data_IF_517094078663
#
_entry.id   IF_517094078663
#
_cell.length_a   1.000
_cell.length_b   1.000
_cell.length_c   1.000
_cell.angle_alpha   90.00
_cell.angle_beta   90.00
_cell.angle_gamma   90.00
#
_symmetry.space_group_name_H-M   'P 1'
#
loop_
_entity.id
_entity.type
_entity.pdbx_description
1 polymer ?
#
# COMPACT_ATOMS: atom_id res chain seq x y z
N UNK A 1 17.86 71.19 -44.91
CA UNK A 1 19.15 70.43 -44.24
C UNK A 1 19.13 70.24 -43.28
N UNK A 2 18.52 69.41 -42.51
CA UNK A 2 19.05 68.83 -41.25
C UNK A 2 17.99 68.21 -40.45
N UNK A 3 17.13 66.60 -40.86
CA UNK A 3 16.31 65.90 -40.11
C UNK A 3 16.48 65.30 -38.64
N UNK A 4 15.91 65.65 -38.03
CA UNK A 4 16.44 65.49 -36.47
C UNK A 4 15.10 64.24 -36.51
N UNK A 5 15.62 63.15 -36.44
CA UNK A 5 15.27 61.87 -36.20
C UNK A 5 14.97 61.79 -34.58
N UNK A 6 13.82 61.48 -33.81
CA UNK A 6 13.65 61.05 -32.32
C UNK A 6 12.98 60.00 -32.61
N UNK A 7 14.05 59.17 -32.12
CA UNK A 7 13.57 57.51 -31.59
C UNK A 7 13.14 57.40 -30.27
N UNK A 8 11.32 56.91 -30.26
CA UNK A 8 10.84 56.48 -28.95
C UNK A 8 11.63 55.26 -28.76
N UNK A 9 11.98 54.69 -27.52
CA UNK A 9 11.98 53.40 -27.02
C UNK A 9 10.59 52.97 -26.53
N UNK A 10 10.05 52.09 -27.38
CA UNK A 10 8.51 51.64 -26.42
C UNK A 10 9.19 50.68 -25.91
N UNK A 11 9.05 50.63 -24.32
CA UNK A 11 9.55 49.20 -22.89
C UNK A 11 8.16 48.83 -23.13
N UNK A 12 8.29 47.79 -23.95
CA UNK A 12 6.97 46.41 -23.64
C UNK A 12 7.45 45.74 -22.72
N UNK A 13 6.41 46.20 -21.17
CA UNK A 13 6.25 45.20 -20.10
C UNK A 13 5.60 43.92 -20.59
N UNK A 14 6.71 42.89 -20.84
CA UNK A 14 6.16 41.42 -20.82
C UNK A 14 5.51 41.05 -19.60
N UNK A 15 4.23 40.86 -19.44
CA UNK A 15 3.23 40.16 -18.31
C UNK A 15 3.40 39.20 -18.07
N UNK A 16 4.50 38.58 -17.30
CA UNK A 16 4.30 36.82 -17.30
C UNK A 16 2.98 36.11 -16.51
N UNK A 17 2.47 35.88 -17.07
CA UNK A 17 1.26 35.26 -16.43
C UNK A 17 1.71 34.41 -14.85
N UNK A 18 1.16 34.47 -14.05
CA UNK A 18 1.42 34.29 -12.57
C UNK A 18 0.64 33.08 -12.96
N UNK A 19 0.96 31.32 -12.93
CA UNK A 19 0.18 30.14 -12.56
C UNK A 19 -0.38 30.85 -11.23
N UNK A 20 -1.13 30.66 -11.23
CA UNK A 20 -2.50 30.96 -10.26
C UNK A 20 -2.43 29.07 -9.93
N UNK A 21 -2.34 28.92 -8.63
CA UNK A 21 -2.36 27.69 -8.01
C UNK A 21 -3.74 27.91 -7.44
N UNK A 22 -4.19 26.64 -8.39
CA UNK A 22 -5.13 26.07 -8.03
C UNK A 22 -5.58 25.58 -6.99
N UNK A 23 -5.66 26.17 -5.76
CA UNK A 23 -6.13 25.45 -4.63
C UNK A 23 -7.28 24.77 -4.51
N UNK A 24 -7.94 24.15 -5.56
CA UNK A 24 -9.37 23.36 -5.01
C UNK A 24 -9.51 22.61 -3.97
N UNK A 25 -9.89 23.11 -3.04
CA UNK A 25 -10.13 22.17 -1.78
C UNK A 25 -10.79 20.89 -2.42
N UNK A 26 -9.87 20.26 -2.54
CA UNK A 26 -10.59 19.04 -2.83
C UNK A 26 -11.32 17.65 -1.86
N UNK A 27 -12.47 17.74 -1.94
CA UNK A 27 -13.63 17.16 -1.41
C UNK A 27 -13.16 15.72 -1.04
N UNK A 28 -13.76 15.47 0.38
CA UNK A 28 -13.12 14.21 0.95
C UNK A 28 -14.23 13.00 0.62
N UNK A 29 -14.18 12.55 -0.52
CA UNK A 29 -14.49 11.50 -1.35
C UNK A 29 -13.95 10.19 -1.71
N UNK A 30 -14.42 9.04 -2.39
CA UNK A 30 -13.54 8.56 -2.84
C UNK A 30 -13.69 8.61 -4.62
N UNK A 31 -12.35 8.63 -5.19
CA UNK A 31 -11.50 9.30 -6.54
C UNK A 31 -11.02 8.12 -7.29
N UNK A 32 -11.16 7.94 -8.58
CA UNK A 32 -10.35 7.18 -9.82
C UNK A 32 -9.16 8.57 -9.72
N UNK A 33 -7.87 7.71 -9.30
CA UNK A 33 -6.07 8.23 -9.40
C UNK A 33 -6.24 7.97 -10.74
N UNK A 34 -5.95 8.25 -12.54
CA UNK A 34 -4.78 7.84 -13.40
C UNK A 34 -3.47 8.13 -13.00
N UNK A 35 -2.49 6.94 -13.73
CA UNK A 35 -1.12 7.47 -13.65
C UNK A 35 -0.55 8.27 -14.70
N UNK A 36 0.00 9.29 -14.28
CA UNK A 36 0.20 10.31 -15.17
C UNK A 36 1.35 9.17 -16.92
N UNK A 37 0.80 9.84 -17.89
CA UNK A 37 1.32 9.01 -19.10
C UNK A 37 0.80 7.27 -19.45
N UNK A 38 0.12 7.49 -18.98
CA UNK A 38 -0.96 6.37 -19.10
C UNK A 38 -1.84 6.11 -19.10
N UNK A 39 -2.65 4.98 -19.72
CA UNK A 39 -4.29 4.33 -19.71
C UNK A 39 -4.55 3.95 -18.46
N UNK A 40 -3.54 3.96 -17.71
CA UNK A 40 -3.95 2.65 -16.28
C UNK A 40 -4.36 3.52 -15.01
N UNK A 41 -5.19 3.42 -14.28
CA UNK A 41 -6.24 3.81 -12.98
C UNK A 41 -6.03 2.83 -11.73
N UNK A 42 -6.51 3.47 -10.86
CA UNK A 42 -7.17 3.11 -9.57
C UNK A 42 -8.12 3.65 -8.54
N UNK A 43 -8.74 3.15 -8.26
CA UNK A 43 -9.87 3.76 -7.10
C UNK A 43 -9.38 3.68 -5.73
N UNK A 44 -9.82 4.79 -4.93
CA UNK A 44 -9.25 5.22 -3.96
C UNK A 44 -10.92 5.56 -2.76
N UNK A 45 -10.91 4.77 -1.87
CA UNK A 45 -12.27 5.03 -1.36
C UNK A 45 -11.59 6.11 0.09
N UNK A 46 -12.69 7.10 0.30
CA UNK A 46 -12.40 8.16 1.62
C UNK A 46 -12.63 6.96 2.96
N UNK A 47 -12.16 7.09 3.68
CA UNK A 47 -12.46 6.80 4.87
C UNK A 47 -12.41 7.95 6.36
N UNK A 48 -13.40 8.01 6.62
CA UNK A 48 -13.51 9.44 7.77
C UNK A 48 -12.84 9.10 9.20
N UNK A 49 -12.03 8.11 9.21
CA UNK A 49 -11.04 7.85 10.47
C UNK A 49 -12.45 7.68 11.43
N UNK A 50 -11.58 7.61 12.32
CA UNK A 50 -12.62 7.63 14.11
C UNK A 50 -11.53 6.25 15.04
N UNK A 51 -12.46 6.00 15.72
CA UNK A 51 -12.19 4.70 16.90
C UNK A 51 -12.74 3.78 16.71
N UNK A 52 -11.79 2.52 17.13
CA UNK A 52 -12.09 1.02 16.95
C UNK A 52 -11.48 0.71 17.96
N UNK A 53 -11.83 -0.93 17.86
CA UNK A 53 -11.54 -1.88 18.55
C UNK A 53 -10.07 -2.44 18.05
N UNK A 54 -8.63 -2.47 18.29
CA UNK A 54 -7.86 -2.88 17.51
C UNK A 54 -7.41 -4.01 18.02
N UNK A 55 -7.28 -5.37 17.68
CA UNK A 55 -6.72 -6.23 17.89
C UNK A 55 -8.08 -7.29 18.20
N UNK A 56 -8.41 -8.69 18.63
CA UNK A 56 -9.08 -9.64 18.78
C UNK A 56 -9.68 -9.34 20.01
N UNK A 57 -11.22 -9.75 20.64
CA UNK A 57 -11.54 -10.28 21.85
C UNK A 57 -10.53 -11.43 22.04
N UNK A 58 -10.34 -11.34 23.71
CA UNK A 58 -10.00 -12.67 24.14
C UNK A 58 -10.70 -14.26 24.19
N UNK A 59 -12.04 -14.07 23.80
CA UNK A 59 -12.82 -15.29 23.47
C UNK A 59 -12.88 -15.35 22.39
N UNK A 60 -12.44 -14.57 20.88
CA UNK A 60 -12.83 -14.77 20.15
C UNK A 60 -12.00 -16.20 18.89
N UNK A 61 -12.92 -16.81 18.48
CA UNK A 61 -12.34 -17.97 18.07
C UNK A 61 -11.19 -18.34 16.98
N UNK A 62 -10.32 -18.51 17.10
CA UNK A 62 -9.08 -19.01 16.21
C UNK A 62 -7.84 -17.88 16.47
N UNK A 63 -8.34 -16.98 17.89
CA UNK A 63 -7.24 -16.04 18.40
C UNK A 63 -5.99 -16.37 18.19
N UNK A 64 -4.68 -15.91 17.48
CA UNK A 64 -3.72 -15.68 18.19
C UNK A 64 -2.91 -15.40 19.34
N UNK A 65 -1.75 -15.36 20.03
CA UNK A 65 -1.57 -14.49 21.54
C UNK A 65 -1.02 -13.02 20.88
N UNK A 66 -0.57 -13.42 19.91
CA UNK A 66 -0.02 -11.55 19.29
C UNK A 66 -1.09 -10.78 18.67
N UNK A 67 -2.28 -11.07 18.75
CA UNK A 67 -3.68 -10.26 18.54
C UNK A 67 -4.26 -9.88 19.77
N UNK A 68 -3.73 -9.87 20.93
CA UNK A 68 -4.11 -8.67 22.00
C UNK A 68 -3.24 -8.00 22.64
N UNK A 69 -3.54 -7.29 24.19
CA UNK A 69 -4.74 -7.01 24.29
C UNK A 69 -5.69 -6.30 23.61
N UNK A 70 -6.91 -6.68 23.19
CA UNK A 70 -7.93 -5.07 22.32
C UNK A 70 -7.61 -4.02 22.53
N UNK A 71 -7.21 -3.38 21.87
CA UNK A 71 -7.07 -1.97 22.16
C UNK A 71 -8.37 -0.89 21.64
N UNK A 72 -8.68 0.20 22.50
CA UNK A 72 -9.01 1.13 21.31
C UNK A 72 -8.52 2.61 21.32
N UNK A 73 -8.18 2.55 19.68
CA UNK A 73 -7.40 3.41 19.24
C UNK A 73 -8.54 4.35 18.32
N UNK A 74 -7.35 4.92 18.05
CA UNK A 74 -8.20 6.42 16.78
C UNK A 74 -7.18 6.67 15.73
N UNK A 75 -7.80 6.43 14.22
CA UNK A 75 -6.97 6.52 13.30
C UNK A 75 -7.56 7.97 12.78
N UNK A 76 -6.70 9.17 11.84
CA UNK A 76 -7.19 9.99 11.41
C UNK A 76 -7.81 9.52 10.05
N UNK A 77 -8.78 10.56 9.43
CA UNK A 77 -9.29 10.75 8.06
C UNK A 77 -7.87 10.14 6.88
N UNK A 78 -8.31 9.20 5.96
CA UNK A 78 -6.91 8.69 4.88
C UNK A 78 -7.98 8.32 3.72
N UNK A 79 -7.00 7.84 2.73
CA UNK A 79 -7.65 7.26 1.55
C UNK A 79 -7.01 6.12 1.25
N UNK A 80 -7.32 4.84 1.37
CA UNK A 80 -7.16 3.84 0.97
C UNK A 80 -7.43 3.20 -0.72
N UNK A 81 -6.39 2.26 -1.16
CA UNK A 81 -7.04 1.61 -2.30
C UNK A 81 -8.12 0.88 -2.38
N UNK A 82 -9.15 0.99 -2.94
CA UNK A 82 -9.84 0.05 -2.72
C UNK A 82 -9.73 -1.25 -3.03
N UNK A 83 -9.11 -1.71 -4.08
CA UNK A 83 -8.07 -3.24 -4.47
C UNK A 83 -6.55 -3.53 -3.69
N UNK A 84 -5.95 -4.42 -3.96
CA UNK A 84 -4.53 -4.59 -3.64
C UNK A 84 -4.23 -3.82 -5.48
N UNK A 85 -2.80 -3.15 -5.09
CA UNK A 85 -1.63 -3.01 -6.03
C UNK A 85 -2.08 -3.98 -7.01
N UNK A 86 -2.61 -3.61 -8.37
CA UNK A 86 -2.50 -5.17 -9.69
C UNK A 86 -1.05 -4.88 -10.31
N UNK A 87 -1.02 -5.87 -11.11
CA UNK A 87 0.56 -6.29 -12.14
C UNK A 87 0.29 -5.03 -13.14
N UNK A 88 -1.57 -4.76 -13.11
CA UNK A 88 -1.49 -3.78 -14.16
C UNK A 88 -0.80 -2.33 -14.14
N UNK A 89 -0.94 -2.21 -12.32
CA UNK A 89 -0.56 -0.83 -12.06
C UNK A 89 1.13 -0.97 -11.73
N UNK A 90 1.52 -2.34 -11.07
CA UNK A 90 3.00 -2.51 -10.29
C UNK A 90 4.07 -2.19 -11.82
N UNK A 91 3.24 -2.82 -12.91
CA UNK A 91 4.15 -2.99 -13.76
C UNK A 91 4.22 -1.82 -14.83
N UNK A 92 3.85 -0.80 -14.91
CA UNK A 92 4.68 0.74 -14.79
C UNK A 92 5.71 1.23 -13.99
N UNK A 93 5.76 1.00 -13.15
CA UNK A 93 7.14 1.24 -12.32
C UNK A 93 7.97 0.58 -12.70
N UNK A 94 7.68 -1.15 -13.08
CA UNK A 94 8.72 -1.76 -12.96
C UNK A 94 9.41 -2.00 -14.25
N UNK A 95 8.15 -1.88 -15.44
CA UNK A 95 9.05 -2.08 -16.40
C UNK A 95 9.11 -0.22 -17.55
N UNK A 96 10.82 -0.21 -17.27
CA UNK A 96 11.78 0.88 -18.10
C UNK A 96 10.40 1.37 -19.37
N UNK A 97 10.28 0.57 -20.16
CA UNK A 97 9.58 0.90 -21.71
C UNK A 97 8.19 1.61 -21.36
N UNK A 98 7.31 1.04 -20.57
CA UNK A 98 5.88 1.28 -20.21
C UNK A 98 6.04 2.97 -19.20
N UNK A 99 7.46 3.20 -18.95
CA UNK A 99 7.66 4.91 -17.99
C UNK A 99 9.14 4.98 -18.42
N UNK A 100 8.91 6.04 -19.26
CA UNK A 100 10.24 6.71 -20.22
C UNK A 100 10.48 7.71 -19.28
N UNK A 101 9.64 8.52 -18.43
CA UNK A 101 10.03 9.24 -17.67
C UNK A 101 11.35 9.42 -16.60
N UNK A 102 12.45 9.94 -16.83
CA UNK A 102 13.53 10.53 -15.81
C UNK A 102 13.83 10.18 -14.41
N UNK A 103 13.92 8.95 -14.07
CA UNK A 103 13.79 9.16 -12.02
C UNK A 103 14.60 9.84 -11.64
N UNK A 104 14.34 9.98 -10.48
CA UNK A 104 15.17 11.64 -9.60
C UNK A 104 16.73 10.63 -9.23
N UNK A 105 17.34 11.35 -8.79
CA UNK A 105 18.65 10.29 -8.04
C UNK A 105 17.85 9.84 -6.73
N UNK A 106 18.92 8.46 -6.61
CA UNK A 106 18.40 7.58 -5.84
C UNK A 106 17.43 6.77 -5.66
N UNK A 107 16.45 7.09 -6.85
CA UNK A 107 15.24 6.15 -7.21
C UNK A 107 15.67 5.29 -8.32
N UNK A 108 14.99 4.21 -7.96
CA UNK A 108 15.49 2.84 -8.65
C UNK A 108 14.26 1.99 -9.54
N UNK A 109 14.72 1.57 -10.26
CA UNK A 109 13.24 0.35 -10.54
C UNK A 109 13.51 -0.98 -10.21
N UNK A 110 12.85 -2.10 -10.13
CA UNK A 110 13.02 -3.44 -9.62
C UNK A 110 13.90 -3.81 -10.52
N UNK A 111 14.90 -4.60 -10.24
CA UNK A 111 15.50 -5.65 -10.78
C UNK A 111 15.03 -6.71 -11.77
N UNK A 112 15.04 -7.49 -12.97
CA UNK A 112 13.64 -8.39 -13.40
C UNK A 112 14.28 -9.54 -12.33
N UNK A 113 12.99 -10.45 -12.43
CA UNK A 113 13.14 -11.35 -11.54
C UNK A 113 13.65 -12.72 -12.03
N UNK A 114 14.41 -13.23 -10.90
CA UNK A 114 15.27 -14.72 -11.59
C UNK A 114 13.83 -15.47 -12.15
N UNK A 115 13.10 -16.03 -11.55
CA UNK A 115 12.03 -16.66 -11.88
C UNK A 115 10.70 -15.84 -12.18
N UNK A 116 9.63 -16.05 -13.06
CA UNK A 116 8.25 -16.11 -12.81
C UNK A 116 7.94 -15.95 -11.59
N UNK A 117 7.13 -14.69 -10.95
CA UNK A 117 7.50 -14.54 -9.49
C UNK A 117 5.61 -15.63 -9.25
N UNK A 118 5.16 -15.19 -10.82
CA UNK A 118 3.54 -15.66 -10.56
C UNK A 118 2.89 -17.30 -10.70
N UNK A 119 4.30 -17.90 -10.83
CA UNK A 119 3.79 -19.36 -10.49
C UNK A 119 2.96 -19.57 -11.73
N UNK A 120 2.64 -18.91 -12.49
CA UNK A 120 1.67 -18.86 -13.81
C UNK A 120 0.17 -19.06 -12.74
N UNK A 121 -0.15 -17.95 -12.20
CA UNK A 121 -1.46 -18.05 -11.52
C UNK A 121 -1.89 -16.81 -12.23
N UNK A 122 -1.52 -15.69 -13.08
CA UNK A 122 -2.17 -14.66 -13.18
C UNK A 122 -0.98 -13.56 -12.95
N UNK A 123 -0.76 -12.45 -14.38
CA UNK A 123 -0.01 -11.66 -14.26
C UNK A 123 -0.71 -10.28 -14.66
N UNK A 124 -2.28 -10.15 -15.67
CA UNK A 124 -2.33 -9.33 -16.35
C UNK A 124 -4.29 -8.92 -16.08
N UNK A 125 -4.61 -8.31 -15.89
CA UNK A 125 -6.19 -7.59 -16.53
C UNK A 125 -6.96 -7.40 -14.49
N UNK A 126 -6.18 -6.78 -13.69
CA UNK A 126 -6.66 -6.85 -12.07
C UNK A 126 -5.86 -8.19 -11.54
N UNK A 127 -4.73 -8.85 -11.96
CA UNK A 127 -4.52 -9.66 -10.42
C UNK A 127 -3.65 -9.18 -10.19
N UNK A 128 -3.87 -9.17 -8.35
CA UNK A 128 -2.76 -8.25 -7.54
C UNK A 128 -1.04 -8.89 -7.28
N UNK A 129 -0.62 -7.74 -7.58
CA UNK A 129 0.91 -7.58 -8.14
C UNK A 129 1.67 -8.27 -6.52
N UNK A 130 2.12 -9.28 -7.04
CA UNK A 130 2.82 -10.17 -5.56
C UNK A 130 4.27 -10.35 -5.45
N UNK A 131 4.55 -10.89 -4.67
CA UNK A 131 6.53 -11.47 -4.24
C UNK A 131 7.09 -10.37 -4.15
N UNK A 132 7.05 -8.91 -4.21
CA UNK A 132 7.54 -8.03 -3.67
C UNK A 132 8.26 -8.23 -2.58
N UNK A 133 9.03 -7.38 -2.09
CA UNK A 133 9.87 -7.00 -0.72
C UNK A 133 8.88 -6.26 -0.20
N UNK A 134 8.69 -5.57 1.08
CA UNK A 134 8.22 -3.96 1.40
C UNK A 134 9.26 -3.11 0.72
N UNK A 135 10.41 -3.15 0.74
CA UNK A 135 10.83 -2.34 -0.20
C UNK A 135 10.71 -1.74 -1.66
N UNK A 136 10.12 -2.97 -2.20
CA UNK A 136 9.87 -2.14 -3.79
C UNK A 136 8.33 -1.84 -3.63
N UNK A 137 7.12 -2.37 -2.67
CA UNK A 137 6.22 -1.74 -2.54
C UNK A 137 6.15 -0.64 -2.45
N UNK A 138 7.62 -0.26 -1.22
CA UNK A 138 7.48 1.03 -0.57
C UNK A 138 8.53 2.08 -1.53
N UNK A 139 8.75 1.45 -2.71
CA UNK A 139 9.55 2.21 -3.44
C UNK A 139 8.52 2.67 -4.21
N UNK A 140 7.60 1.85 -4.86
CA UNK A 140 6.57 2.05 -5.66
C UNK A 140 5.61 3.06 -5.26
N UNK A 141 5.61 3.31 -4.34
CA UNK A 141 4.67 4.40 -3.92
C UNK A 141 5.46 6.00 -3.80
N UNK A 142 6.85 5.45 -3.56
CA UNK A 142 7.50 7.05 -3.55
C UNK A 142 7.93 7.50 -5.15
N UNK A 143 8.17 5.95 -5.94
CA UNK A 143 7.35 6.68 -7.59
C UNK A 143 6.23 6.92 -7.87
N UNK A 144 5.39 6.56 -6.95
CA UNK A 144 4.19 7.14 -7.39
C UNK A 144 3.75 8.85 -7.07
N UNK A 145 4.57 9.39 -6.12
CA UNK A 145 4.94 10.06 -5.63
C UNK A 145 5.09 11.05 -6.30
N UNK A 146 6.15 10.87 -6.85
CA UNK A 146 6.49 11.40 -7.98
C UNK A 146 5.90 11.91 -9.33
N UNK A 147 5.48 10.73 -9.78
CA UNK A 147 4.77 10.90 -10.94
C UNK A 147 3.54 11.58 -10.66
N UNK A 148 2.91 11.41 -9.13
CA UNK A 148 1.62 12.25 -9.38
C UNK A 148 1.87 13.76 -8.50
N UNK A 149 2.77 13.73 -7.81
CA UNK A 149 2.86 14.81 -6.59
C UNK A 149 1.95 14.46 -5.73
N UNK A 150 1.04 13.25 -5.67
CA UNK A 150 0.38 13.29 -4.31
C UNK A 150 1.33 11.94 -3.55
N UNK A 151 1.19 12.38 -2.54
CA UNK A 151 2.08 11.52 -1.18
C UNK A 151 1.12 9.81 -1.04
N UNK A 152 1.82 8.75 -1.03
CA UNK A 152 1.60 7.40 -1.21
C UNK A 152 1.97 6.66 -0.39
N UNK A 153 1.54 6.04 0.38
CA UNK A 153 2.86 5.26 1.57
C UNK A 153 1.73 3.87 1.63
N UNK A 154 2.27 2.65 2.36
CA UNK A 154 1.68 1.66 2.94
C UNK A 154 0.96 2.03 3.65
N UNK A 155 -0.24 1.13 4.03
CA UNK A 155 -0.85 1.63 5.60
C UNK A 155 0.10 0.75 6.62
N UNK A 156 -0.59 1.66 7.99
CA UNK A 156 -0.38 1.29 8.70
C UNK A 156 -0.75 0.22 9.11
N UNK A 157 -0.72 -1.18 9.75
CA UNK A 157 -1.17 -2.10 10.63
C UNK A 157 -2.91 -1.55 11.16
N UNK A 158 -2.86 -1.00 12.38
CA UNK A 158 -4.08 0.58 12.48
C UNK A 158 -5.17 0.66 11.48
N UNK A 159 -4.58 1.29 10.38
CA UNK A 159 -5.21 1.83 9.04
C UNK A 159 -5.92 0.44 8.54
N UNK A 160 -4.71 -0.14 8.16
CA UNK A 160 -5.28 -1.71 7.77
C UNK A 160 -6.16 -2.24 8.27
N UNK A 161 -6.69 -2.60 9.39
CA UNK A 161 -7.70 -3.42 10.25
C UNK A 161 -8.70 -2.34 10.48
N UNK A 162 -8.52 -1.06 10.86
CA UNK A 162 -10.16 -0.28 11.05
C UNK A 162 -10.45 -0.31 9.48
N UNK A 163 -10.05 -0.15 8.21
CA UNK A 163 -10.45 -0.19 7.07
C UNK A 163 -11.18 -1.49 6.73
N UNK A 164 -10.34 -3.19 6.96
CA UNK A 164 -10.77 -4.09 6.95
C UNK A 164 -12.17 -4.36 7.68
N UNK A 165 -12.15 -3.73 8.68
CA UNK A 165 -13.10 -4.07 10.06
C UNK A 165 -14.52 -3.31 9.16
N UNK A 166 -14.28 -2.13 8.57
CA UNK A 166 -15.21 -1.20 8.38
C UNK A 166 -16.72 -0.99 9.08
N UNK A 167 -16.17 -0.48 10.37
CA UNK A 167 -16.95 -0.74 11.83
C UNK A 167 -17.30 -1.95 12.50
N UNK A 168 -17.00 -3.12 11.78
CA UNK A 168 -17.26 -3.99 12.64
C UNK A 168 -16.63 -4.66 14.07
N UNK A 169 -17.08 -4.67 14.75
CA UNK A 169 -16.34 -5.19 16.20
C UNK A 169 -16.16 -6.83 16.29
N UNK A 170 -16.46 -7.73 15.01
CA UNK A 170 -16.52 -9.45 15.26
C UNK A 170 -15.00 -9.67 14.52
N UNK A 171 -15.00 -11.09 14.19
CA UNK A 171 -13.43 -11.98 13.69
C UNK A 171 -13.98 -11.11 12.71
N UNK A 172 -14.67 -11.08 11.69
CA UNK A 172 -14.26 -10.83 10.11
C UNK A 172 -15.54 -9.29 9.96
N UNK A 173 -15.37 -8.62 8.52
CA UNK A 173 -15.73 -7.37 8.92
C UNK A 173 -17.52 -7.95 8.65
N UNK A 174 -18.16 -8.61 8.28
CA UNK A 174 -19.43 -9.06 8.04
C UNK A 174 -20.09 -10.18 8.80
N UNK A 175 -19.40 -10.35 10.25
CA UNK A 175 -19.67 -11.20 11.38
C UNK A 175 -18.70 -11.70 12.23
N UNK A 176 -19.02 -13.05 12.82
CA UNK A 176 -18.27 -14.23 13.32
C UNK A 176 -18.33 -15.76 12.73
N UNK A 177 -19.31 -15.57 11.90
CA UNK A 177 -19.54 -16.99 11.40
C UNK A 177 -18.29 -17.13 9.92
N UNK A 178 -17.26 -17.83 10.23
CA UNK A 178 -16.67 -18.27 8.70
C UNK A 178 -16.92 -18.55 7.46
N UNK A 179 -18.52 -19.59 7.65
CA UNK A 179 -19.30 -19.92 6.88
C UNK A 179 -19.46 -19.01 5.40
N UNK A 180 -19.73 -17.68 6.08
CA UNK A 180 -20.01 -16.56 4.89
C UNK A 180 -18.62 -15.90 3.94
N UNK A 181 -16.76 -16.46 4.81
CA UNK A 181 -15.87 -15.84 4.36
C UNK A 181 -15.63 -16.31 2.93
N UNK A 182 -16.37 -17.45 2.09
CA UNK A 182 -16.00 -17.26 0.59
C UNK A 182 -16.56 -16.53 -0.46
N UNK A 183 -17.62 -16.22 0.11
CA UNK A 183 -18.23 -14.69 -0.08
C UNK A 183 -17.79 -13.55 -0.36
N UNK A 184 -16.48 -13.21 0.84
CA UNK A 184 -15.84 -11.80 0.22
C UNK A 184 -14.31 -12.26 0.53
N UNK A 185 -13.72 -13.21 0.19
CA UNK A 185 -12.10 -13.88 -0.01
C UNK A 185 -12.00 -15.02 -0.28
N UNK A 186 -10.54 -14.94 -0.89
CA UNK A 186 -10.40 -15.98 -2.16
C UNK A 186 -9.02 -16.31 -0.88
N UNK A 187 -9.78 -17.74 -0.57
CA UNK A 187 -8.64 -18.58 0.64
C UNK A 187 -8.86 -19.88 0.40
N UNK A 188 -8.25 -20.53 1.20
CA UNK A 188 -7.87 -22.44 1.04
C UNK A 188 -9.22 -23.04 0.45
N UNK A 189 -10.26 -22.70 0.89
CA UNK A 189 -11.38 -23.34 0.77
C UNK A 189 -12.17 -23.50 -0.68
N UNK A 190 -11.50 -22.09 -1.15
CA UNK A 190 -11.78 -21.52 -2.48
C UNK A 190 -11.21 -20.94 -3.76
N UNK A 191 -10.07 -20.53 -3.48
CA UNK A 191 -9.14 -19.99 -4.18
C UNK A 191 -8.64 -21.19 -5.36
N UNK A 192 -8.49 -22.80 -5.36
CA UNK A 192 -7.97 -23.88 -6.23
C UNK A 192 -6.68 -23.51 -6.17
N UNK A 193 -6.02 -23.25 -4.67
CA UNK A 193 -4.30 -22.73 -4.77
C UNK A 193 -3.69 -21.83 -5.27
N UNK A 194 -4.88 -20.68 -5.78
CA UNK A 194 -4.54 -19.33 -6.28
C UNK A 194 -5.05 -18.32 -6.15
N UNK A 195 -4.17 -17.40 -6.55
CA UNK A 195 -5.33 -16.11 -6.25
C UNK A 195 -5.23 -15.26 -7.40
N UNK A 196 -6.68 -14.89 -7.34
CA UNK A 196 -7.59 -14.44 -8.16
C UNK A 196 -7.52 -13.02 -8.79
N UNK A 197 -8.19 -12.64 -9.74
CA UNK A 197 -8.32 -11.02 -9.90
C UNK A 197 -8.82 -10.16 -8.64
N UNK A 198 -8.25 -8.96 -8.47
CA UNK A 198 -9.13 -8.07 -7.15
C UNK A 198 -10.62 -8.03 -7.87
N UNK A 199 -11.20 -7.83 -6.64
CA UNK A 199 -12.60 -7.42 -6.83
C UNK A 199 -13.78 -8.23 -7.39
N UNK A 200 -13.28 -9.53 -7.31
CA UNK A 200 -14.29 -10.62 -7.75
C UNK A 200 -15.43 -11.30 -6.86
N UNK A 201 -15.27 -10.72 -5.41
CA UNK A 201 -16.02 -11.26 -4.56
C UNK A 201 -16.57 -9.82 -3.70
N UNK A 202 -17.53 -9.88 -2.73
CA UNK A 202 -17.97 -8.81 -2.00
C UNK A 202 -17.30 -8.33 -1.42
N UNK A 203 -17.13 -6.88 -1.44
CA UNK A 203 -16.69 -5.83 -0.32
C UNK A 203 -17.37 -5.71 0.78
N UNK A 204 -16.29 -5.35 2.08
CA UNK A 204 -16.87 -4.84 3.06
C UNK A 204 -18.00 -3.72 3.06
N UNK A 205 -17.96 -3.48 4.25
CA UNK A 205 -19.17 -2.06 4.26
C UNK A 205 -18.86 -1.03 3.76
N UNK A 206 -17.67 -0.83 3.22
CA UNK A 206 -17.03 0.43 2.69
C UNK A 206 -16.64 0.47 1.47
N UNK A 207 -17.04 -0.89 0.87
CA UNK A 207 -16.46 -0.82 -0.20
C UNK A 207 -15.50 -1.33 -0.50
N UNK A 208 -14.38 -1.65 0.09
CA UNK A 208 -12.97 -2.27 -0.03
C UNK A 208 -13.31 -3.43 -0.67
N UNK A 209 -12.68 -3.96 -1.38
CA UNK A 209 -12.20 -5.33 -1.64
C UNK A 209 -10.82 -6.19 -1.27
N UNK A 210 -11.16 -7.35 -1.13
CA UNK A 210 -9.99 -8.27 -0.97
C UNK A 210 -9.22 -8.13 0.29
N UNK A 211 -9.85 -7.25 1.12
CA UNK A 211 -9.21 -6.89 3.12
C UNK A 211 -9.06 -8.33 3.26
N UNK A 212 -9.69 -9.59 2.86
CA UNK A 212 -9.16 -10.66 3.74
C UNK A 212 -9.42 -11.70 1.93
N UNK A 213 -7.52 -12.59 2.63
CA UNK A 213 -7.57 -13.35 1.68
C UNK A 213 -7.05 -12.76 0.38
N UNK A 214 -7.03 -13.88 -0.76
CA UNK A 214 -5.82 -12.95 -2.01
C UNK A 214 -4.81 -13.40 -1.98
N UNK A 215 -4.17 -11.95 -1.83
CA UNK A 215 -2.77 -12.39 -1.00
C UNK A 215 -2.79 -11.39 0.33
N UNK A 216 -2.10 -11.75 0.66
CA UNK A 216 -1.69 -11.08 2.25
C UNK A 216 -0.72 -9.44 1.82
N UNK A 217 -0.88 -9.12 2.66
CA UNK A 217 -0.88 -7.41 2.39
C UNK A 217 0.31 -6.62 3.07
N UNK A 218 1.35 -6.19 2.60
CA UNK A 218 2.25 -5.60 3.45
C UNK A 218 1.90 -4.62 4.13
N UNK A 219 1.92 -3.83 5.75
CA UNK A 219 2.23 -3.07 6.30
C UNK A 219 3.37 -1.75 6.04
N UNK A 220 3.19 -0.43 7.00
CA UNK A 220 4.64 -0.17 7.36
C UNK A 220 5.47 -0.55 8.43
N UNK A 221 4.55 -1.37 9.21
CA UNK A 221 4.83 -1.31 10.42
C UNK A 221 6.09 -2.70 11.16
N UNK A 222 6.95 -2.42 11.81
CA UNK A 222 7.80 -3.28 12.13
C UNK A 222 6.92 -4.42 13.09
N UNK A 223 7.22 -5.66 12.72
CA UNK A 223 6.03 -6.88 13.59
C UNK A 223 7.16 -6.75 14.96
N UNK A 224 6.12 -6.75 16.05
CA UNK A 224 6.73 -6.86 17.39
C UNK A 224 4.92 -7.64 18.02
N UNK A 225 5.39 -8.71 18.64
CA UNK A 225 4.63 -9.48 19.04
C UNK A 225 3.40 -9.01 19.72
N UNK A 226 4.40 -7.95 20.90
CA UNK A 226 4.01 -7.25 21.96
C UNK A 226 3.28 -5.52 21.48
N UNK A 227 2.97 -5.66 20.47
CA UNK A 227 2.65 -4.31 19.82
C UNK A 227 1.28 -3.48 20.30
N UNK A 228 0.19 -4.44 20.61
CA UNK A 228 -0.80 -3.92 20.60
C UNK A 228 -0.93 -3.46 22.11
N UNK A 229 0.08 -4.12 23.35
CA UNK A 229 0.14 -3.70 24.54
C UNK A 229 1.05 -2.55 25.15
N UNK A 230 1.54 -1.66 23.83
CA UNK A 230 2.36 -0.55 23.81
C UNK A 230 2.33 0.33 22.64
N UNK A 231 0.87 -0.22 21.60
CA UNK A 231 0.29 0.58 21.11
C UNK A 231 0.07 2.27 21.38
N UNK A 232 0.38 3.59 20.71
CA UNK A 232 -0.55 4.41 21.38
C UNK A 232 -2.11 4.71 20.73
N UNK A 233 -2.72 5.46 21.43
CA UNK A 233 -3.70 5.85 21.18
C UNK A 233 -4.31 6.05 20.36
N UNK A 234 -3.76 7.07 19.62
CA UNK A 234 -3.81 7.72 17.95
C UNK A 234 -2.85 7.72 17.43
N UNK A 235 -3.26 6.97 16.03
CA UNK A 235 -2.05 6.80 15.00
C UNK A 235 -1.34 5.59 14.87
N UNK A 236 -1.49 4.88 16.10
CA UNK A 236 -0.31 3.61 15.99
C UNK A 236 0.08 3.42 15.13
N UNK A 237 1.64 3.46 15.17
CA UNK A 237 2.27 3.09 13.78
C UNK A 237 3.86 2.63 14.39
N UNK A 238 4.14 1.13 14.49
CA UNK A 238 5.23 0.48 15.01
C UNK A 238 6.34 1.13 13.73
N UNK A 239 6.87 1.99 14.17
CA UNK A 239 8.47 2.33 13.30
C UNK A 239 9.78 1.42 13.57
N UNK A 240 10.22 1.05 12.07
CA UNK A 240 11.16 0.36 11.73
C UNK A 240 11.92 0.72 11.91
N UNK A 241 12.72 -0.17 12.97
CA UNK A 241 14.12 -0.04 13.73
C UNK A 241 15.55 -0.78 12.88
N UNK A 242 14.54 -2.02 12.47
CA UNK A 242 15.21 -2.97 11.54
C UNK A 242 15.03 -3.36 9.93
N UNK A 243 15.15 -3.90 9.70
CA UNK A 243 14.31 -4.29 8.00
C UNK A 243 13.48 -5.15 7.74
N UNK A 244 13.40 -5.94 8.93
CA UNK A 244 12.73 -7.40 9.39
C UNK A 244 12.77 -7.74 10.66
N UNK A 245 11.35 -8.62 11.73
CA UNK A 245 10.37 -8.69 10.68
C UNK A 245 9.24 -7.60 10.02
N UNK A 246 8.60 -7.82 9.01
CA UNK A 246 7.32 -6.58 9.04
C UNK A 246 6.05 -7.32 9.27
N UNK A 247 5.00 -6.35 9.70
CA UNK A 247 3.53 -6.96 9.59
C UNK A 247 2.96 -7.18 8.87
N UNK A 248 2.14 -8.37 8.14
CA UNK A 248 1.46 -8.57 7.12
C UNK A 248 0.21 -8.51 7.60
N UNK A 249 -1.25 -8.20 6.74
CA UNK A 249 -2.54 -8.33 7.38
C UNK A 249 -3.16 -9.07 6.15
N UNK A 250 -4.51 -9.65 6.32
CA UNK A 250 -5.13 -10.36 5.43
C UNK A 250 -5.58 -11.76 5.35
N UNK A 251 -4.43 -12.36 5.53
CA UNK A 251 -4.21 -13.77 5.03
C UNK A 251 -4.23 -13.67 3.40
N UNK A 252 -3.90 -15.02 2.95
CA UNK A 252 -3.96 -15.16 1.48
C UNK A 252 -4.48 -16.45 1.22
N UNK A 253 -4.50 -16.66 0.03
CA UNK A 253 -5.24 -17.85 -0.85
C UNK A 253 -5.25 -19.11 -0.29
N UNK A 254 -3.75 -19.34 0.38
CA UNK A 254 -3.56 -20.61 0.94
C UNK A 254 -4.03 -20.78 2.38
N UNK A 255 -4.47 -19.53 2.95
CA UNK A 255 -4.84 -19.96 4.38
C UNK A 255 -6.43 -20.04 4.96
N UNK A 256 -6.31 -21.00 6.00
CA UNK A 256 -7.56 -21.29 6.32
C UNK A 256 -7.88 -20.39 7.12
N UNK A 257 -9.55 -20.59 7.45
CA UNK A 257 -10.75 -18.97 7.80
C UNK A 257 -10.14 -18.32 8.76
N UNK A 258 -9.72 -19.35 9.83
CA UNK A 258 -9.18 -18.55 11.14
C UNK A 258 -7.94 -17.42 11.17
N UNK A 259 -7.06 -17.66 9.60
CA UNK A 259 -6.20 -16.72 9.49
C UNK A 259 -6.25 -15.72 9.02
N UNK A 260 -7.74 -15.90 8.13
CA UNK A 260 -8.31 -14.87 7.39
C UNK A 260 -9.04 -14.33 8.10
N UNK A 261 -9.09 -13.79 9.49
CA UNK A 261 -9.23 -13.08 10.50
C UNK A 261 -9.50 -11.14 10.18
N UNK A 262 -10.12 -10.73 10.68
CA UNK A 262 -9.57 -8.68 10.53
C UNK A 262 -7.80 -8.62 11.73
N UNK A 263 -8.05 -9.39 12.39
CA UNK A 263 -7.55 -9.47 13.73
C UNK A 263 -5.89 -10.12 13.69
N UNK A 264 -5.66 -10.66 12.47
CA UNK A 264 -5.03 -11.87 11.99
C UNK A 264 -3.49 -11.14 11.91
N UNK A 265 -2.60 -11.23 12.65
CA UNK A 265 -1.42 -10.90 11.88
C UNK A 265 -0.07 -11.96 11.73
N UNK A 266 0.23 -11.45 10.53
CA UNK A 266 1.34 -12.26 9.93
C UNK A 266 2.99 -11.56 10.37
N UNK A 267 3.75 -12.31 10.42
CA UNK A 267 5.19 -11.61 10.43
C UNK A 267 5.87 -12.14 9.68
N UNK A 268 6.38 -11.35 8.85
CA UNK A 268 7.54 -11.42 7.93
C UNK A 268 8.58 -12.51 7.78
N UNK A 269 9.20 -13.35 6.73
CA UNK A 269 10.18 -14.41 7.34
C UNK A 269 10.91 -13.80 5.93
N UNK A 270 12.95 -13.42 6.50
CA UNK A 270 14.02 -13.32 5.97
C UNK A 270 14.11 -14.50 4.62
N UNK A 271 13.41 -15.77 5.29
CA UNK A 271 13.72 -17.02 4.34
C UNK A 271 13.01 -16.85 3.17
N UNK A 272 12.22 -15.90 3.17
CA UNK A 272 11.18 -16.02 1.99
C UNK A 272 11.99 -15.73 0.80
N UNK A 273 13.39 -15.08 0.51
CA UNK A 273 14.01 -14.77 -0.32
C UNK A 273 15.52 -15.87 -0.45
N UNK A 274 15.08 -16.76 0.35
CA UNK A 274 16.46 -17.93 0.70
C UNK A 274 16.24 -18.80 -0.81
N UNK A 275 15.49 -18.98 -1.82
CA UNK A 275 15.64 -19.86 -3.00
C UNK A 275 16.03 -18.69 -4.15
N UNK A 276 16.41 -17.45 -3.97
CA UNK A 276 16.55 -16.61 -4.77
C UNK A 276 19.00 -16.54 -5.07
N UNK A 277 18.49 -16.94 -6.34
CA UNK A 277 20.04 -17.85 -6.63
C UNK A 277 20.91 -16.21 -6.91
N UNK A 278 20.36 -14.96 -7.01
CA UNK A 278 21.53 -13.62 -7.12
C UNK A 278 22.12 -13.69 -5.64
N UNK A 279 23.60 -13.18 -6.24
CA UNK A 279 24.19 -12.55 -5.48
C UNK A 279 24.68 -11.41 -5.44
N UNK A 280 24.38 -10.15 -4.62
CA UNK A 280 23.81 -10.64 -2.94
C UNK A 280 22.21 -10.63 -3.42
N UNK A 281 21.37 -11.46 -2.81
CA UNK A 281 19.89 -11.78 -2.86
C UNK A 281 19.47 -10.38 -3.17
N UNK A 282 18.25 -10.42 -3.98
CA UNK A 282 17.07 -9.31 -4.30
C UNK A 282 16.97 -8.67 -2.77
N UNK A 283 16.90 -7.65 -3.32
CA UNK A 283 15.84 -6.47 -2.08
C UNK A 283 14.59 -6.20 -2.78
N UNK A 284 14.18 -6.61 -3.85
CA UNK A 284 13.17 -6.52 -4.94
C UNK A 284 12.20 -7.30 -4.34
N UNK A 285 12.30 -8.24 -4.67
CA UNK A 285 11.59 -10.04 -4.45
C UNK A 285 11.72 -10.32 -3.29
N UNK A 286 10.57 -11.23 -3.03
CA UNK A 286 10.57 -12.76 -2.20
C UNK A 286 10.07 -14.15 -3.13
N UNK A 287 11.45 -14.75 -3.25
CA UNK A 287 10.94 -15.90 -4.39
C UNK A 287 10.44 -16.87 -3.75
N UNK A 288 10.00 -16.86 -2.69
CA UNK A 288 8.88 -17.99 -1.92
C UNK A 288 7.55 -17.46 -1.11
N UNK A 289 7.47 -16.16 -1.76
CA UNK A 289 6.36 -15.28 -1.16
C UNK A 289 5.50 -15.28 -1.95
N UNK A 290 4.91 -15.99 -3.10
CA UNK A 290 3.76 -15.35 -4.24
C UNK A 290 2.50 -15.01 -3.43
N UNK A 291 2.28 -15.26 -2.07
CA UNK A 291 1.28 -14.76 -1.84
C UNK A 291 1.37 -13.80 -0.81
N UNK A 292 2.30 -12.70 -1.20
CA UNK A 292 2.44 -11.32 -0.88
C UNK A 292 1.91 -10.23 -1.54
N UNK A 293 1.05 -9.51 -1.45
CA UNK A 293 1.19 -8.42 -1.76
C UNK A 293 0.56 -7.13 -1.35
N UNK A 294 -0.07 -5.63 -1.65
CA UNK A 294 -0.19 -4.90 -1.29
C UNK A 294 -1.22 -3.51 -1.28
N UNK A 295 -1.36 -3.06 -0.84
CA UNK A 295 -2.44 -1.66 -1.08
C UNK A 295 -1.58 -0.40 0.02
N UNK A 296 -2.55 0.60 -1.40
CA UNK A 296 -1.58 1.64 -0.55
C UNK A 296 -2.51 2.89 -0.26
N UNK A 297 -2.30 3.84 0.79
CA UNK A 297 -3.06 4.77 1.72
C UNK A 297 -2.30 6.19 1.08
N UNK A 298 -3.34 7.18 0.95
CA UNK A 298 -2.96 8.92 1.09
C UNK A 298 -3.31 9.70 2.34
N UNK A 299 -2.75 10.03 3.08
CA UNK A 299 -3.23 10.76 4.12
C UNK A 299 -4.46 11.75 3.43
N UNK A 300 -5.18 12.04 4.44
CA UNK A 300 -6.19 13.48 4.19
C UNK A 300 -4.97 14.68 4.05
N UNK A 301 -4.42 14.98 4.77
CA UNK A 301 -3.17 15.87 5.55
C UNK A 301 -1.95 15.44 4.89
N UNK A 302 -1.97 16.21 2.80
CA UNK A 302 -0.36 15.67 2.42
C UNK A 302 0.52 16.19 3.23
N UNK A 303 2.20 15.40 3.46
CA UNK A 303 2.96 16.05 3.75
C UNK A 303 3.46 17.26 3.08
N UNK A 304 4.30 17.80 3.43
CA UNK A 304 5.57 18.63 2.80
C UNK A 304 6.52 18.17 1.97
N UNK A 305 6.92 18.49 0.91
CA UNK A 305 8.68 17.86 0.07
C UNK A 305 8.97 17.37 1.13
N UNK A 306 9.64 18.39 1.80
CA UNK A 306 10.49 18.08 3.12
C UNK A 306 10.51 16.91 3.97
N UNK A 307 8.77 17.04 4.68
CA UNK A 307 8.19 15.65 5.27
C UNK A 307 8.07 14.52 4.71
N UNK A 308 7.77 14.50 3.35
CA UNK A 308 7.75 12.81 2.63
C UNK A 308 9.00 12.77 2.21
N UNK A 309 10.54 13.37 2.00
CA UNK A 309 11.61 12.80 1.77
C UNK A 309 11.65 12.17 3.16
N UNK A 310 12.24 13.08 4.53
CA UNK A 310 11.95 12.54 5.46
C UNK A 310 11.44 11.41 5.90
N UNK A 311 10.00 11.12 5.27
CA UNK A 311 9.64 9.63 5.35
C UNK A 311 10.44 8.53 4.45
N UNK A 312 10.59 8.87 3.34
CA UNK A 312 11.02 8.00 2.71
C UNK A 312 12.51 7.57 2.68
N UNK A 313 13.10 8.41 3.57
CA UNK A 313 14.27 8.41 4.11
C UNK A 313 14.54 7.68 4.79
N UNK A 314 13.47 7.83 5.75
CA UNK A 314 13.75 7.41 7.60
C UNK A 314 12.88 5.31 6.85
N UNK A 315 12.23 4.96 6.19
CA UNK A 315 11.70 3.77 5.57
C UNK A 315 12.40 3.08 4.59
N UNK A 316 12.93 3.74 3.78
CA UNK A 316 13.47 3.02 2.43
C UNK A 316 15.16 3.65 2.48
N UNK A 317 15.86 4.24 2.80
CA UNK A 317 17.04 4.91 2.51
C UNK A 317 18.17 4.89 3.46
N UNK A 318 17.33 4.69 4.67
CA UNK A 318 18.02 4.33 6.06
C UNK A 318 18.38 2.53 6.16
N UNK A 319 18.04 2.25 5.17
CA UNK A 319 17.98 0.30 5.03
C UNK A 319 18.88 -0.01 3.94
N UNK A 320 19.16 1.10 3.22
CA UNK A 320 20.56 0.64 2.00
C UNK A 320 21.21 0.25 2.63
N UNK A 321 21.73 -0.75 2.38
CA UNK A 321 23.27 -1.73 2.84
C UNK A 321 23.07 -2.20 3.82
N UNK A 322 22.39 -2.27 4.65
CA UNK A 322 21.97 -3.25 5.80
C UNK A 322 21.73 -4.39 5.37
N UNK A 323 22.26 -5.52 5.91
CA UNK A 323 22.12 -7.05 6.23
C UNK A 323 21.11 -7.82 6.52
#
# INVERSE_FOLDING_TARGET
MKNISIVFLASSLISLPTLAQQTGKQEFKAYTQSIPGTEVTFEMQAIQGGTFQMGSDSKEKGRNPNEGPRKKVSVDPFWIGVHEVTFDEYDIFADADKDQEDLPDGMTRPSPPYIDLTLGMGKSGGYPANSMSQYGALMYCRWLYHKTGVFYRLPTEAEWEYACRAGSTTAYPFGDDPGQLEKYAWYKKNSEDKYHKVGQLQPNAWGLYDMLGNVAEWTLDQYDEAFLSKASNKNPWNKPTAKSPRTIKGGNYKDEASQARSATRLKSDINWNRRDPQIPKSKWWNADAPFIGFRIVRPLQQPTPEEAAAFFESVIDKYVGAR
#
